data_IF_616686452073
#
_entry.id   IF_616686452073
#
_cell.length_a   1.000
_cell.length_b   1.000
_cell.length_c   1.000
_cell.angle_alpha   90.00
_cell.angle_beta   90.00
_cell.angle_gamma   90.00
#
_symmetry.space_group_name_H-M   'P 1'
#
loop_
_entity.id
_entity.type
_entity.pdbx_description
1 polymer ?
#
# COMPACT_ATOMS: atom_id res chain seq x y z
N UNK A 1 -3.55 -1.24 7.98
CA UNK A 1 -2.31 -1.45 7.86
C UNK A 1 -1.49 0.11 7.47
N UNK A 2 -0.16 0.57 8.12
CA UNK A 2 0.25 1.68 7.71
C UNK A 2 1.11 1.90 6.89
N UNK A 3 1.64 1.69 6.15
CA UNK A 3 2.93 1.72 5.55
C UNK A 3 4.60 2.62 6.14
N UNK A 4 4.43 3.77 6.65
CA UNK A 4 5.26 4.64 7.06
C UNK A 4 6.12 5.59 6.10
N UNK A 5 5.40 4.82 4.60
CA UNK A 5 5.99 5.86 3.39
C UNK A 5 6.02 7.14 3.81
N UNK A 6 5.49 8.30 4.26
CA UNK A 6 5.83 9.62 4.56
C UNK A 6 7.06 9.75 5.72
N UNK A 7 7.50 9.33 6.08
CA UNK A 7 8.82 8.98 7.19
C UNK A 7 10.19 9.23 6.16
N UNK A 8 10.26 8.93 4.84
CA UNK A 8 11.59 8.62 3.94
C UNK A 8 12.07 7.26 3.67
N UNK A 9 11.36 6.56 4.56
CA UNK A 9 11.95 4.93 3.96
C UNK A 9 11.93 4.49 2.71
N UNK A 10 12.82 3.81 1.89
CA UNK A 10 13.30 3.56 0.70
C UNK A 10 12.23 2.12 0.34
N UNK A 11 12.27 2.02 -1.17
CA UNK A 11 11.18 0.72 -0.72
C UNK A 11 11.19 -0.31 -0.66
N UNK A 12 12.34 -0.87 -0.32
CA UNK A 12 12.39 -2.49 0.18
C UNK A 12 11.81 -2.35 1.38
N UNK A 13 12.25 -1.04 2.42
CA UNK A 13 11.33 -0.87 4.09
C UNK A 13 10.14 -1.16 3.89
N UNK A 14 9.25 -0.11 2.87
CA UNK A 14 7.84 0.29 2.63
C UNK A 14 7.15 -1.67 2.18
N UNK A 15 7.76 -2.44 1.35
CA UNK A 15 7.42 -3.51 1.18
C UNK A 15 7.87 -4.83 2.03
N UNK A 16 8.71 -4.65 3.13
CA UNK A 16 9.14 -5.50 4.08
C UNK A 16 7.94 -5.34 5.00
N UNK A 17 7.40 -3.43 5.28
CA UNK A 17 5.80 -3.58 5.79
C UNK A 17 4.43 -4.11 5.94
N UNK A 18 4.72 -4.06 4.39
CA UNK A 18 3.77 -4.78 3.78
C UNK A 18 3.77 -6.05 4.11
N UNK A 19 4.25 -7.34 3.55
CA UNK A 19 4.43 -8.48 3.08
C UNK A 19 4.95 -9.10 4.92
N UNK A 20 4.88 -8.08 5.63
CA UNK A 20 5.32 -9.08 7.16
C UNK A 20 4.07 -9.10 7.56
N UNK A 21 3.19 -8.01 7.19
CA UNK A 21 1.35 -7.96 8.30
C UNK A 21 0.51 -8.20 7.13
N UNK A 22 0.44 -8.26 5.29
CA UNK A 22 -0.55 -9.10 4.93
C UNK A 22 -1.16 -9.75 5.11
N UNK A 23 -2.36 -9.60 4.78
CA UNK A 23 -3.61 -10.54 5.15
C UNK A 23 -4.94 -10.81 4.45
N UNK A 24 -6.12 -11.54 3.87
CA UNK A 24 -6.98 -11.36 3.45
C UNK A 24 -7.80 -10.12 4.43
N UNK A 25 -8.38 -9.17 3.13
CA UNK A 25 -9.32 -7.73 3.45
C UNK A 25 -8.42 -6.80 4.11
N UNK A 26 -6.90 -6.63 4.08
CA UNK A 26 -6.07 -5.59 4.36
C UNK A 26 -6.46 -4.15 3.96
N UNK A 27 -6.61 -3.25 4.15
CA UNK A 27 -6.63 -1.80 3.92
C UNK A 27 -5.31 -1.59 3.91
N UNK A 28 -4.44 -1.20 3.03
CA UNK A 28 -2.70 -0.84 3.67
C UNK A 28 -3.21 0.68 3.19
N UNK A 29 -2.56 1.38 3.80
CA UNK A 29 -2.11 3.05 3.44
C UNK A 29 -0.98 3.22 3.10
N UNK A 30 -1.04 4.43 2.17
CA UNK A 30 -0.13 4.96 1.32
C UNK A 30 -0.36 6.84 1.30
N UNK A 31 0.72 7.23 0.90
CA UNK A 31 0.66 8.74 0.71
C UNK A 31 0.83 8.91 -0.79
N UNK A 32 0.12 9.93 -1.50
CA UNK A 32 0.74 10.35 -2.97
C UNK A 32 1.32 12.16 -2.82
N UNK A 33 1.67 12.62 -1.30
CA UNK A 33 2.21 13.43 -1.22
C UNK A 33 2.41 13.53 0.31
N UNK A 34 3.75 14.28 0.29
CA UNK A 34 4.84 14.82 1.86
C UNK A 34 5.43 15.92 1.63
N UNK A 35 5.55 16.19 2.80
CA UNK A 35 5.96 17.71 2.50
C UNK A 35 7.19 17.84 1.83
N UNK A 36 8.08 18.61 1.00
CA UNK A 36 8.90 18.68 -0.26
C UNK A 36 10.29 18.89 0.05
N UNK A 37 10.20 18.83 1.82
CA UNK A 37 11.83 18.15 2.23
C UNK A 37 12.07 16.53 2.27
N UNK A 38 10.99 16.00 2.22
CA UNK A 38 10.98 14.65 2.23
C UNK A 38 10.53 13.61 1.21
N UNK A 39 11.74 12.77 1.36
CA UNK A 39 11.24 11.61 -0.43
C UNK A 39 10.23 10.75 0.21
N UNK A 40 9.26 10.28 -1.03
CA UNK A 40 8.40 9.77 -1.28
C UNK A 40 9.17 8.10 -2.35
N UNK A 41 9.14 7.47 -1.83
CA UNK A 41 9.61 6.12 -2.34
C UNK A 41 8.10 5.20 -2.47
N UNK A 42 7.14 5.22 -2.21
CA UNK A 42 5.76 4.77 -2.43
C UNK A 42 5.74 4.03 -4.28
N UNK A 43 6.35 4.90 -5.16
CA UNK A 43 5.89 4.85 -6.92
C UNK A 43 6.77 3.44 -6.73
N UNK A 44 7.97 3.28 -6.31
CA UNK A 44 9.01 2.29 -6.29
C UNK A 44 8.72 1.14 -5.45
N UNK A 45 8.23 1.54 -4.29
CA UNK A 45 7.52 -0.12 -4.09
C UNK A 45 6.60 -0.57 -3.73
N UNK A 46 5.59 -0.02 -4.88
CA UNK A 46 4.13 -0.30 -5.68
C UNK A 46 4.63 -1.13 -6.83
N UNK A 47 5.54 -1.04 -7.37
CA UNK A 47 6.18 -1.01 -8.31
C UNK A 47 6.67 -2.90 -8.41
N UNK A 48 7.04 -3.47 -7.58
CA UNK A 48 7.14 -4.95 -6.50
C UNK A 48 6.30 -4.99 -6.10
N UNK A 49 5.45 -4.35 -5.50
CA UNK A 49 4.52 -5.07 -4.16
C UNK A 49 3.64 -5.44 -4.60
N UNK A 50 2.68 -4.81 -5.89
CA UNK A 50 1.50 -5.05 -6.56
C UNK A 50 2.07 -6.64 -7.45
N UNK A 51 2.63 -6.79 -8.04
CA UNK A 51 3.15 -8.08 -8.74
C UNK A 51 2.96 -9.15 -7.66
N UNK A 52 4.03 -9.15 -6.52
CA UNK A 52 3.96 -9.77 -5.63
C UNK A 52 2.73 -10.31 -4.73
N UNK A 53 1.73 -9.17 -4.41
CA UNK A 53 0.73 -9.76 -3.27
C UNK A 53 -0.30 -10.16 -4.57
N UNK A 54 -0.16 -9.89 -6.06
CA UNK A 54 -1.19 -11.03 -6.87
C UNK A 54 -0.56 -12.15 -6.86
N UNK A 55 1.09 -12.50 -7.34
CA UNK A 55 1.49 -13.86 -7.18
C UNK A 55 0.96 -14.59 -6.17
N UNK A 56 0.89 -14.10 -5.15
CA UNK A 56 0.58 -14.79 -3.74
C UNK A 56 -1.05 -14.94 -3.49
N UNK A 57 -2.30 -14.84 -4.91
CA UNK A 57 -3.29 -14.47 -4.64
C UNK A 57 -3.82 -13.78 -4.43
N UNK A 58 -3.92 -12.30 -3.69
CA UNK A 58 -4.52 -11.52 -3.63
C UNK A 58 -5.01 -10.52 -5.15
N UNK A 59 -6.04 -9.95 -4.46
CA UNK A 59 -7.09 -9.17 -6.14
C UNK A 59 -7.21 -7.83 -5.24
N UNK A 60 -6.84 -6.64 -5.83
CA UNK A 60 -6.78 -5.13 -5.48
C UNK A 60 -8.69 -4.87 -5.62
N UNK A 61 -9.26 -4.60 -4.59
CA UNK A 61 -10.30 -4.02 -4.76
C UNK A 61 -10.24 -2.40 -4.53
N UNK A 62 -11.43 -1.96 -4.59
CA UNK A 62 -11.55 -0.86 -4.02
C UNK A 62 -12.14 -0.59 -2.54
N UNK A 63 -11.84 0.06 -1.35
CA UNK A 63 -12.93 0.18 -0.12
C UNK A 63 -13.75 -0.10 -0.32
N UNK A 64 -15.15 0.24 -0.95
CA UNK A 64 -16.59 0.30 -1.31
C UNK A 64 -16.66 -1.47 -1.54
N UNK A 65 -16.13 -2.12 -2.38
CA UNK A 65 -16.30 -2.92 -2.87
C UNK A 65 -15.75 -4.24 -1.74
N UNK A 66 -14.29 -4.05 -0.94
CA UNK A 66 -14.22 -5.01 0.01
C UNK A 66 -15.29 -4.67 1.27
N UNK A 67 -16.37 -3.29 1.60
CA UNK A 67 -16.98 -3.48 3.03
C UNK A 67 -18.38 -3.83 2.58
N UNK A 68 -18.39 -4.03 1.00
CA UNK A 68 -19.15 -4.12 0.24
C UNK A 68 -20.61 -2.83 0.55
N UNK A 69 -20.30 -1.89 0.30
CA UNK A 69 -20.91 -0.55 0.31
C UNK A 69 -21.25 0.32 -0.80
N UNK A 70 -22.38 1.03 -0.82
CA UNK A 70 -21.95 2.01 -2.04
C UNK A 70 -20.92 2.99 -1.89
N UNK A 71 -20.47 2.87 -3.62
CA UNK A 71 -19.48 4.38 -3.37
C UNK A 71 -20.11 5.49 -3.15
N UNK A 72 -19.76 6.38 -2.14
CA UNK A 72 -20.56 7.67 -2.32
C UNK A 72 -19.60 8.76 -2.68
N UNK A 73 -19.75 9.91 -3.22
CA UNK A 73 -19.09 10.77 -4.15
C UNK A 73 -19.00 12.20 -2.92
#
# INVERSE_FOLDING_TARGET
MDTLDWTGNNAEEINNIVLSNDGPGSIILFHDGVHYTQDINSPEALADLIPELQRQGYEFVTVSELLNIPKTK
#
